data_IF_769778833278
#
_entry.id   IF_769778833278
#
_cell.length_a   1.000
_cell.length_b   1.000
_cell.length_c   1.000
_cell.angle_alpha   90.00
_cell.angle_beta   90.00
_cell.angle_gamma   90.00
#
_symmetry.space_group_name_H-M   'P 1'
#
loop_
_entity.id
_entity.type
_entity.pdbx_description
1 polymer ?
#
# COMPACT_ATOMS: atom_id res chain seq x y z
N UNK A 1 21.98 -9.61 35.93
CA UNK A 1 22.45 -8.55 34.70
C UNK A 1 21.03 -9.02 34.06
N UNK A 2 19.57 -8.31 34.03
CA UNK A 2 19.14 -8.37 33.09
C UNK A 2 18.21 -8.24 31.88
N UNK A 3 18.56 -8.97 31.20
CA UNK A 3 18.14 -8.77 29.40
C UNK A 3 17.29 -8.02 29.28
N UNK A 4 17.47 -7.00 29.34
CA UNK A 4 15.92 -5.88 28.86
C UNK A 4 15.93 -6.05 27.46
N UNK A 5 15.65 -7.16 26.80
CA UNK A 5 15.51 -7.12 25.67
C UNK A 5 14.03 -7.19 24.72
N UNK A 6 13.26 -6.23 25.66
CA UNK A 6 11.91 -5.27 24.72
C UNK A 6 12.86 -4.59 23.40
N UNK A 7 13.80 -4.70 22.68
CA UNK A 7 14.05 -4.29 21.43
C UNK A 7 13.06 -4.30 20.02
N UNK A 8 12.39 -2.98 20.27
CA UNK A 8 11.11 -2.75 19.57
C UNK A 8 11.46 -3.23 18.41
N UNK A 9 11.42 -3.74 17.53
CA UNK A 9 11.80 -3.83 16.21
C UNK A 9 11.74 -2.66 14.98
N UNK A 10 12.75 -1.77 15.16
CA UNK A 10 13.24 -0.89 14.60
C UNK A 10 12.94 -0.87 13.24
N UNK A 11 13.42 -1.99 12.34
CA UNK A 11 12.98 -2.63 11.12
C UNK A 11 11.06 -2.35 10.86
N UNK A 12 10.68 -3.21 11.85
CA UNK A 12 9.40 -3.20 11.44
C UNK A 12 8.75 -1.66 12.00
N UNK A 13 9.26 -0.67 12.69
CA UNK A 13 8.63 0.62 13.09
C UNK A 13 9.01 1.16 11.49
N UNK A 14 10.29 1.02 11.12
CA UNK A 14 10.68 1.96 9.81
C UNK A 14 9.56 1.49 8.61
N UNK A 15 9.57 0.14 8.36
CA UNK A 15 8.70 -0.04 7.76
C UNK A 15 6.84 0.22 7.81
N UNK A 16 6.47 -0.04 8.90
CA UNK A 16 5.18 0.71 9.02
C UNK A 16 4.68 2.23 8.44
N UNK A 17 6.20 3.07 9.12
CA UNK A 17 5.54 4.37 9.31
C UNK A 17 6.05 4.99 7.58
N UNK A 18 6.85 3.85 6.92
CA UNK A 18 6.89 4.53 5.67
C UNK A 18 5.69 4.09 4.86
N UNK A 19 4.95 2.65 5.20
CA UNK A 19 3.99 2.54 4.33
C UNK A 19 2.82 3.61 4.58
N UNK A 20 2.79 4.19 6.42
CA UNK A 20 1.89 4.87 6.56
C UNK A 20 2.01 6.49 5.66
N UNK A 21 3.11 7.00 5.74
CA UNK A 21 3.82 7.69 4.20
C UNK A 21 2.95 7.71 2.87
N UNK A 22 3.31 6.36 2.60
CA UNK A 22 2.95 6.64 1.39
C UNK A 22 1.68 6.60 0.90
N UNK A 23 0.52 5.49 2.00
CA UNK A 23 -0.74 5.54 1.76
C UNK A 23 -1.36 6.97 1.62
N UNK A 24 -0.86 7.66 2.89
CA UNK A 24 -1.34 9.19 3.06
C UNK A 24 -0.77 10.04 1.33
N UNK A 25 0.33 9.51 0.90
CA UNK A 25 0.64 10.27 -0.42
C UNK A 25 -0.30 10.04 -1.36
N UNK A 26 -0.70 8.55 -1.06
CA UNK A 26 -2.09 7.93 -2.33
C UNK A 26 -3.23 8.90 -1.92
N UNK A 27 -3.50 9.20 -0.34
CA UNK A 27 -4.82 9.37 -0.68
C UNK A 27 -4.56 11.31 -0.94
N UNK A 28 -3.70 11.76 -0.81
CA UNK A 28 -3.72 12.97 -1.17
C UNK A 28 -3.54 13.58 -2.34
N UNK A 29 -2.95 12.20 -3.17
CA UNK A 29 -3.00 12.90 -5.02
C UNK A 29 -4.50 12.48 -5.20
N UNK A 30 -5.19 11.45 -4.78
CA UNK A 30 -6.65 11.00 -5.36
C UNK A 30 -7.31 12.47 -4.77
N UNK A 31 -7.18 12.83 -3.43
CA UNK A 31 -7.80 14.30 -3.72
C UNK A 31 -7.66 15.05 -4.54
N UNK A 32 -6.26 15.80 -4.29
CA UNK A 32 -6.02 16.62 -4.91
C UNK A 32 -6.30 16.79 -6.95
N UNK A 33 -5.88 15.35 -7.68
CA UNK A 33 -6.58 15.66 -8.78
C UNK A 33 -8.50 15.86 -9.00
N UNK A 34 -8.86 15.18 -7.77
CA UNK A 34 -10.46 15.44 -7.93
C UNK A 34 -11.19 16.51 -7.42
N UNK A 35 -10.28 17.44 -7.00
CA UNK A 35 -10.52 19.09 -6.86
C UNK A 35 -9.89 19.55 -7.92
N UNK A 36 -8.73 19.66 -8.86
CA UNK A 36 -8.54 20.23 -9.50
C UNK A 36 -8.04 19.41 -10.47
N UNK A 37 -8.26 19.26 -11.81
CA UNK A 37 -7.85 18.81 -13.30
C UNK A 37 -6.58 18.75 -13.67
N UNK A 38 -6.02 20.33 -13.40
CA UNK A 38 -4.82 20.51 -13.47
C UNK A 38 -4.02 19.81 -12.68
N UNK A 39 -4.29 19.34 -11.59
CA UNK A 39 -3.05 18.06 -10.84
C UNK A 39 -3.43 17.14 -11.28
N UNK A 40 -3.99 16.76 -12.51
CA UNK A 40 -3.81 15.20 -13.02
C UNK A 40 -2.39 15.02 -13.20
N UNK A 41 -1.21 15.08 -13.47
CA UNK A 41 -0.22 14.83 -13.63
C UNK A 41 0.66 14.17 -12.48
N UNK A 42 -0.07 14.12 -11.08
CA UNK A 42 -0.14 13.43 -10.20
C UNK A 42 -0.35 12.06 -10.05
N UNK A 43 -1.04 11.78 -11.43
CA UNK A 43 -1.07 10.21 -11.44
C UNK A 43 -0.24 9.72 -11.71
N UNK A 44 0.99 9.74 -12.02
CA UNK A 44 2.26 8.99 -12.27
C UNK A 44 3.00 9.02 -11.38
N UNK A 45 3.32 9.79 -10.48
CA UNK A 45 3.78 9.18 -8.84
C UNK A 45 2.63 8.59 -8.23
N UNK A 46 1.46 8.60 -8.33
CA UNK A 46 0.62 7.95 -7.95
C UNK A 46 0.60 6.07 -7.74
N UNK A 47 0.79 6.20 -9.45
CA UNK A 47 0.99 4.58 -9.89
C UNK A 47 2.56 3.95 -9.29
N UNK A 48 3.56 4.92 -9.55
CA UNK A 48 4.55 4.74 -8.95
C UNK A 48 4.64 4.16 -7.78
N UNK A 49 4.11 4.97 -6.61
CA UNK A 49 3.90 4.58 -5.70
C UNK A 49 3.15 3.05 -4.92
N UNK A 50 2.29 3.39 -5.98
CA UNK A 50 0.97 2.17 -5.69
C UNK A 50 1.83 0.89 -5.98
N UNK A 51 2.32 0.57 -7.10
CA UNK A 51 3.12 -0.19 -7.05
C UNK A 51 4.48 -0.60 -6.04
N UNK A 52 5.15 -0.07 -5.51
CA UNK A 52 5.87 0.27 -4.16
C UNK A 52 5.54 -0.37 -3.03
N UNK A 53 3.92 0.62 -2.70
CA UNK A 53 3.09 -0.05 -1.86
C UNK A 53 2.85 -1.27 -2.05
N UNK A 54 2.60 -1.72 -2.86
CA UNK A 54 2.14 -3.23 -3.35
C UNK A 54 3.47 -4.19 -2.66
N UNK A 55 4.08 -3.99 -3.29
CA UNK A 55 5.87 -4.39 -2.72
C UNK A 55 6.07 -4.55 -1.24
N UNK A 56 5.93 -3.06 -0.83
CA UNK A 56 5.99 -2.82 1.09
C UNK A 56 4.66 -3.62 1.53
N UNK A 57 3.56 -4.16 1.18
CA UNK A 57 2.78 -4.40 1.83
C UNK A 57 2.93 -6.11 1.71
N UNK A 58 3.43 -6.74 0.83
CA UNK A 58 3.70 -8.39 0.75
C UNK A 58 5.10 -8.53 1.96
N UNK A 59 6.30 -7.77 1.67
CA UNK A 59 6.61 -7.88 2.88
C UNK A 59 6.67 -7.53 3.64
N UNK A 60 5.73 -6.59 4.07
CA UNK A 60 4.99 -6.48 5.41
C UNK A 60 4.39 -7.47 6.05
N UNK A 61 3.00 -8.27 5.00
CA UNK A 61 2.87 -9.30 5.39
C UNK A 61 3.39 -10.62 5.87
N UNK A 62 4.68 -11.06 5.23
CA UNK A 62 5.85 -12.13 5.29
C UNK A 62 6.02 -11.80 6.27
N UNK A 63 6.88 -10.79 6.68
CA UNK A 63 7.28 -9.97 7.98
C UNK A 63 6.46 -10.79 9.07
N UNK A 64 5.17 -10.33 9.20
CA UNK A 64 4.46 -10.02 10.55
C UNK A 64 4.05 -11.79 10.67
N UNK A 65 3.69 -12.28 9.32
CA UNK A 65 3.72 -14.11 9.83
C UNK A 65 5.25 -14.65 10.10
N UNK A 66 6.12 -13.93 9.84
CA UNK A 66 7.62 -14.92 10.03
C UNK A 66 7.92 -14.20 11.26
N UNK A 67 7.56 -12.99 12.07
CA UNK A 67 8.25 -12.32 13.05
C UNK A 67 6.84 -12.06 14.22
N UNK A 68 5.93 -12.87 14.19
CA UNK A 68 4.72 -12.74 14.91
C UNK A 68 5.05 -14.02 15.98
N UNK A 69 5.57 -12.87 17.00
CA UNK A 69 5.70 -13.10 18.88
C UNK A 69 5.51 -12.17 19.42
N UNK A 70 4.36 -10.96 19.13
CA UNK A 70 3.63 -10.47 19.90
C UNK A 70 2.50 -11.32 20.63
N UNK A 71 2.02 -10.70 21.55
CA UNK A 71 0.82 -12.09 22.29
C UNK A 71 -0.18 -11.59 21.57
N UNK A 72 -1.24 -12.32 21.25
CA UNK A 72 -2.43 -12.19 20.64
C UNK A 72 -3.33 -10.48 21.26
N UNK A 73 -3.75 -9.71 20.62
CA UNK A 73 -4.31 -8.65 21.19
C UNK A 73 -5.64 -9.28 21.90
N UNK A 74 -5.52 -8.85 23.26
CA UNK A 74 -6.53 -9.58 24.60
C UNK A 74 -8.14 -9.16 23.66
N UNK A 75 -8.25 -8.17 22.62
CA UNK A 75 -9.39 -7.38 22.29
C UNK A 75 -9.69 -8.35 21.07
N UNK A 76 -11.50 -8.98 21.00
CA UNK A 76 -11.90 -9.33 19.41
C UNK A 76 -11.58 -8.37 18.73
N UNK A 77 -11.97 -7.67 18.87
CA UNK A 77 -12.54 -6.04 18.13
C UNK A 77 -10.94 -5.57 17.47
N UNK A 78 -9.97 -5.89 18.05
CA UNK A 78 -8.47 -5.41 17.85
C UNK A 78 -8.29 -5.88 16.91
N UNK A 79 -8.47 -7.85 17.29
CA UNK A 79 -8.34 -9.05 16.18
C UNK A 79 -8.38 -8.72 14.69
N UNK A 80 -10.36 -8.05 14.81
CA UNK A 80 -10.75 -8.00 13.94
C UNK A 80 -9.98 -7.07 12.96
N UNK A 81 -10.14 -6.00 13.54
CA UNK A 81 -9.57 -4.69 12.56
C UNK A 81 -8.83 -4.74 12.15
N UNK A 82 -7.53 -5.41 12.63
CA UNK A 82 -6.16 -5.75 11.94
C UNK A 82 -6.21 -6.65 11.19
N UNK A 83 -7.13 -7.76 10.98
CA UNK A 83 -7.11 -8.47 9.88
C UNK A 83 -7.51 -7.52 8.61
N UNK A 84 -9.06 -7.25 8.91
CA UNK A 84 -9.24 -6.21 7.65
C UNK A 84 -8.28 -5.27 7.27
N UNK A 85 -7.62 -4.18 8.01
CA UNK A 85 -6.37 -3.59 7.59
C UNK A 85 -5.74 -4.11 6.41
N UNK A 86 -5.05 -5.58 7.23
CA UNK A 86 -4.15 -6.05 6.11
C UNK A 86 -4.88 -6.72 4.88
N UNK A 87 -6.36 -6.92 4.71
CA UNK A 87 -7.24 -7.18 4.01
C UNK A 87 -7.04 -5.99 2.63
N UNK A 88 -7.68 -4.70 3.47
CA UNK A 88 -7.58 -3.72 2.98
C UNK A 88 -6.02 -3.25 1.53
N UNK A 89 -4.99 -3.78 2.50
CA UNK A 89 -3.88 -2.92 2.34
C UNK A 89 -3.39 -3.67 1.06
N UNK A 90 -3.73 -5.22 0.66
CA UNK A 90 -3.79 -5.49 -0.07
C UNK A 90 -4.52 -5.79 -1.25
N UNK A 91 -5.78 -5.54 -1.36
CA UNK A 91 -6.90 -5.57 -1.94
C UNK A 91 -6.69 -4.35 -2.77
N UNK A 92 -6.87 -3.40 -2.31
CA UNK A 92 -6.63 -2.01 -3.15
C UNK A 92 -5.18 -1.70 -3.92
N UNK A 93 -4.15 -1.97 -3.87
CA UNK A 93 -3.04 -2.19 -4.61
C UNK A 93 -3.34 -2.76 -5.58
N UNK A 94 -3.76 -3.83 -5.25
CA UNK A 94 -3.82 -5.23 -6.16
C UNK A 94 -5.09 -4.54 -7.07
N UNK A 95 -6.32 -4.38 -6.76
CA UNK A 95 -7.17 -3.79 -7.45
C UNK A 95 -6.45 -2.52 -8.77
N UNK A 96 -5.74 -1.49 -7.90
CA UNK A 96 -4.91 -0.65 -9.06
C UNK A 96 -4.11 -1.19 -10.10
N UNK A 97 -3.19 -2.17 -9.43
CA UNK A 97 -2.55 -2.87 -10.81
C UNK A 97 -3.09 -3.34 -11.61
N UNK A 98 -4.04 -4.54 -11.13
CA UNK A 98 -5.03 -5.20 -12.11
C UNK A 98 -5.77 -4.35 -13.20
N UNK A 99 -5.86 -2.89 -12.34
CA UNK A 99 -7.20 -2.01 -13.01
C UNK A 99 -6.26 -1.31 -14.42
N UNK A 100 -5.18 -0.94 -13.35
CA UNK A 100 -3.63 -0.31 -15.33
C UNK A 100 -3.03 -1.40 -15.97
N UNK A 101 -3.11 -2.85 -15.22
CA UNK A 101 -2.76 -4.41 -16.50
C UNK A 101 -4.32 -4.30 -17.53
N UNK A 102 -5.30 -3.91 -17.12
CA UNK A 102 -6.45 -4.22 -18.09
C UNK A 102 -6.51 -3.04 -19.05
N UNK A 103 -6.03 -1.74 -18.82
CA UNK A 103 -5.97 -1.04 -19.66
C UNK A 103 -4.62 -0.95 -20.60
N UNK A 104 -3.67 -1.27 -20.28
CA UNK A 104 -2.74 -2.02 -21.07
C UNK A 104 -2.83 -2.82 -21.96
N UNK A 105 -3.46 -3.74 -22.33
CA UNK A 105 -4.28 -4.42 -22.51
C UNK A 105 -5.14 -4.62 -23.71
N UNK A 106 -6.22 -3.33 -23.21
CA UNK A 106 -6.98 -2.98 -24.30
C UNK A 106 -6.85 -1.70 -25.35
N UNK A 107 -5.80 -0.64 -25.12
CA UNK A 107 -5.37 0.21 -25.95
C UNK A 107 -4.11 0.54 -26.02
N UNK A 108 -3.22 -0.43 -26.44
CA UNK A 108 -1.79 -0.12 -26.86
C UNK A 108 -2.09 -0.08 -28.42
N UNK A 109 -2.79 -0.80 -29.00
CA UNK A 109 -2.65 -0.81 -30.01
C UNK A 109 -3.52 0.49 -31.21
N UNK A 110 -4.52 1.26 -30.61
CA UNK A 110 -5.50 2.74 -30.77
C UNK A 110 -4.09 3.42 -30.69
N UNK A 111 -3.54 3.73 -29.34
CA UNK A 111 -2.65 4.79 -29.11
C UNK A 111 -1.75 4.74 -30.13
N UNK A 112 -1.35 4.05 -30.32
CA UNK A 112 0.27 3.82 -31.43
C UNK A 112 -0.08 4.56 -33.17
N UNK A 113 -1.28 4.36 -33.18
CA UNK A 113 -2.05 4.83 -34.43
C UNK A 113 -2.19 6.31 -34.66
N UNK A 114 -2.33 6.73 -33.29
CA UNK A 114 -2.51 8.25 -33.32
C UNK A 114 -4.07 8.55 -33.81
N UNK A 115 -5.28 7.60 -34.03
CA UNK A 115 -6.55 7.68 -33.76
C UNK A 115 -7.27 8.43 -33.07
N UNK A 116 -7.02 8.38 -31.66
CA UNK A 116 -7.92 9.12 -30.69
C UNK A 116 -8.20 9.88 -30.41
#
# INVERSE_FOLDING_TARGET
>A
MMKNQTTYNRTARYLHWGMALCYTVMFATEIAWNMNDSLKFLMNPHRAIGILLLILTLFRVIWAITHAKQPPAKSLTAKLGHRVLYVLMLAVPIVGVVRQAGFAQGNQPLIDLGIA
#
